data_IF_530040085857
#
_entry.id   IF_530040085857
#
_cell.length_a   1.000
_cell.length_b   1.000
_cell.length_c   1.000
_cell.angle_alpha   90.00
_cell.angle_beta   90.00
_cell.angle_gamma   90.00
#
_symmetry.space_group_name_H-M   'P 1'
#
loop_
_entity.id
_entity.type
_entity.pdbx_description
1 polymer ?
#
# COMPACT_ATOMS: atom_id res chain seq x y z
N UNK A 1 -5.20 9.60 12.42
CA UNK A 1 -4.19 9.65 11.40
C UNK A 1 -3.32 8.46 10.96
N UNK A 2 -3.38 7.80 10.10
CA UNK A 2 -2.43 6.20 9.74
C UNK A 2 -1.14 6.95 8.73
N UNK A 3 -0.11 6.65 8.78
CA UNK A 3 0.72 6.88 8.03
C UNK A 3 1.47 5.31 7.79
N UNK A 4 2.14 5.01 6.66
CA UNK A 4 3.10 3.94 6.30
C UNK A 4 3.89 4.36 5.56
N UNK A 5 5.13 4.06 5.85
CA UNK A 5 6.46 5.18 5.40
C UNK A 5 7.50 3.89 4.73
N UNK A 6 8.13 3.86 2.91
CA UNK A 6 8.83 2.87 1.96
C UNK A 6 8.66 1.37 2.33
N UNK A 7 6.95 1.48 2.68
CA UNK A 7 6.75 -0.09 2.86
C UNK A 7 7.11 -1.09 1.32
N UNK A 8 7.67 -1.96 1.96
CA UNK A 8 8.40 -3.13 0.68
C UNK A 8 7.78 -3.85 1.11
N UNK A 9 7.04 -4.84 0.23
CA UNK A 9 6.82 -6.73 0.46
C UNK A 9 6.97 -7.27 -0.73
N UNK A 10 7.66 -8.48 -0.53
CA UNK A 10 7.92 -9.28 -1.36
C UNK A 10 7.35 -10.78 -0.97
N UNK A 11 6.63 -11.00 -2.00
CA UNK A 11 6.33 -12.33 -2.39
C UNK A 11 7.41 -13.67 -2.79
N UNK A 12 7.97 -14.24 -2.20
CA UNK A 12 9.49 -14.64 -3.17
C UNK A 12 10.03 -13.57 -4.10
N UNK A 13 10.04 -14.01 -5.11
CA UNK A 13 11.00 -12.70 -6.40
C UNK A 13 9.99 -12.19 -6.61
N UNK A 14 8.92 -12.02 -6.78
CA UNK A 14 7.88 -11.13 -6.46
C UNK A 14 8.61 -9.63 -5.73
N UNK A 15 7.74 -8.86 -5.89
CA UNK A 15 7.94 -7.33 -5.21
C UNK A 15 6.73 -6.82 -5.55
N UNK A 16 5.72 -7.08 -4.32
CA UNK A 16 4.59 -6.49 -4.51
C UNK A 16 4.28 -4.71 -3.79
N UNK A 17 5.09 -4.06 -3.47
CA UNK A 17 5.30 -3.02 -2.67
C UNK A 17 6.92 -3.08 -3.13
N UNK A 18 7.15 -1.44 -3.72
CA UNK A 18 8.87 -1.45 -3.59
C UNK A 18 8.86 0.38 -2.68
N UNK A 19 9.04 0.43 -1.71
CA UNK A 19 9.42 1.70 -1.21
C UNK A 19 7.73 2.65 -0.79
N UNK A 20 6.65 2.26 -0.79
CA UNK A 20 5.35 2.60 -0.93
C UNK A 20 5.50 3.52 0.77
N UNK A 21 5.04 4.62 0.39
CA UNK A 21 4.66 5.65 1.45
C UNK A 21 3.12 6.32 1.54
N UNK A 22 2.16 5.80 2.60
CA UNK A 22 0.91 6.81 2.46
C UNK A 22 0.41 7.57 3.37
N UNK A 23 -0.27 8.31 3.34
CA UNK A 23 -0.93 9.10 4.95
C UNK A 23 -2.31 9.58 4.64
N UNK A 24 -2.60 8.69 5.62
CA UNK A 24 -4.38 8.89 5.82
C UNK A 24 -4.73 9.55 6.97
N UNK A 25 -5.59 10.71 6.13
CA UNK A 25 -5.98 11.90 6.97
C UNK A 25 -6.89 11.19 8.50
N UNK A 26 -7.29 12.33 9.21
CA UNK A 26 -8.28 11.94 10.40
C UNK A 26 -9.99 11.85 9.74
N UNK A 27 -10.80 10.94 9.65
CA UNK A 27 -12.14 11.22 9.38
C UNK A 27 -12.48 11.37 7.62
N UNK A 28 -11.00 10.86 6.95
CA UNK A 28 -11.32 10.51 5.54
C UNK A 28 -11.79 9.51 5.17
N UNK A 29 -12.26 9.65 4.05
CA UNK A 29 -12.88 8.15 3.14
C UNK A 29 -11.46 8.36 2.13
N UNK A 30 -10.07 7.21 2.15
CA UNK A 30 -9.33 6.82 1.23
C UNK A 30 -9.39 5.71 0.30
N UNK A 31 -9.86 6.06 -0.78
CA UNK A 31 -9.53 4.62 -2.08
C UNK A 31 -8.26 4.59 -2.38
N UNK A 32 -7.87 2.82 -2.78
CA UNK A 32 -6.88 2.87 -3.67
C UNK A 32 -7.37 2.35 -4.62
N UNK A 33 -6.73 2.91 -6.06
CA UNK A 33 -7.09 2.95 -7.18
C UNK A 33 -6.28 2.22 -8.44
N UNK A 34 -6.31 1.53 -9.15
CA UNK A 34 -5.34 0.87 -9.76
C UNK A 34 -5.47 -0.81 -10.78
N UNK A 35 -4.97 -1.00 -11.58
CA UNK A 35 -4.95 -2.06 -12.17
C UNK A 35 -4.44 -3.11 -11.17
N UNK A 36 -4.69 -4.52 -12.25
CA UNK A 36 -5.00 -6.07 -10.78
C UNK A 36 -3.56 -6.35 -11.15
N UNK A 37 -3.14 -6.31 -9.71
CA UNK A 37 -1.89 -6.68 -9.25
C UNK A 37 -0.75 -5.29 -8.34
N UNK A 38 -1.50 -4.62 -8.81
CA UNK A 38 -0.95 -3.22 -8.70
C UNK A 38 -0.34 -3.14 -7.02
N UNK A 39 -0.72 -4.09 -6.27
CA UNK A 39 0.03 -3.68 -5.05
C UNK A 39 -1.19 -3.21 -3.80
N UNK A 40 -2.52 -3.32 -4.51
CA UNK A 40 -3.27 -2.07 -3.68
C UNK A 40 -3.97 -3.56 -2.07
N UNK A 41 -4.40 -4.52 -2.23
CA UNK A 41 -4.37 -5.07 -1.48
C UNK A 41 -3.28 -6.01 -0.69
N UNK A 42 -1.98 -6.05 -0.83
CA UNK A 42 -0.96 -5.83 -0.62
C UNK A 42 -0.91 -4.86 0.31
N UNK A 43 -1.24 -3.69 -0.01
CA UNK A 43 -0.65 -2.72 1.05
C UNK A 43 -1.69 -2.41 1.81
N UNK A 44 -3.01 -2.66 1.82
CA UNK A 44 -4.08 -2.58 2.54
C UNK A 44 -4.28 -3.69 3.94
N UNK A 45 -3.06 -4.47 3.73
CA UNK A 45 -2.72 -6.13 4.18
C UNK A 45 -1.76 -6.24 5.11
N UNK A 46 -0.85 -5.04 4.80
CA UNK A 46 0.82 -4.71 5.70
C UNK A 46 0.31 -4.13 7.26
#
# INVERSE_FOLDING_TARGET
MIEARAIVKRFGDFTALDGVSVDVPTGSLTALLGPSGSGKSTLLRV
#
